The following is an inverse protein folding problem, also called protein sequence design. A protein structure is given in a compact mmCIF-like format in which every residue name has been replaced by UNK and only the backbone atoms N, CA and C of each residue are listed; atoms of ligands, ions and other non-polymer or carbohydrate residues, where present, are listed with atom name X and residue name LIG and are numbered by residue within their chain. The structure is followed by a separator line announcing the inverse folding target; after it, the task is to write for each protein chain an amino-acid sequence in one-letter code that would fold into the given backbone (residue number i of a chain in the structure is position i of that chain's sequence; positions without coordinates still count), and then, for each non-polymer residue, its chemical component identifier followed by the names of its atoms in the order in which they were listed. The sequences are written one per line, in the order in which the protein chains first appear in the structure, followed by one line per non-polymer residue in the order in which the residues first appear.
data_IF_548189166301
#
_entry.id   IF_548189166301
#
_cell.length_a   1.000
_cell.length_b   1.000
_cell.length_c   1.000
_cell.angle_alpha   90.00
_cell.angle_beta   90.00
_cell.angle_gamma   90.00
#
_symmetry.space_group_name_H-M   'P 1'
#
loop_
_entity.id
_entity.type
_entity.pdbx_description
1 polymer ?
#
# COMPACT_ATOMS: atom_id res chain seq x y z
N UNK A 1 -42.34 10.89 29.11
CA UNK A 1 -41.82 10.06 28.24
C UNK A 1 -40.42 9.51 28.05
N UNK A 2 -39.73 9.02 28.44
CA UNK A 2 -38.42 8.98 28.75
C UNK A 2 -37.90 7.37 28.47
N UNK A 3 -37.45 6.77 27.16
CA UNK A 3 -37.18 5.61 27.48
C UNK A 3 -35.48 5.25 27.85
N UNK A 4 -34.85 4.68 28.77
CA UNK A 4 -33.59 4.15 29.31
C UNK A 4 -33.68 2.86 28.21
N UNK A 5 -32.16 3.34 27.67
CA UNK A 5 -31.77 1.63 27.29
C UNK A 5 -30.40 1.47 28.05
N UNK A 6 -30.74 0.26 28.49
CA UNK A 6 -29.45 -0.38 29.18
C UNK A 6 -28.80 -1.50 28.22
N UNK A 7 -27.36 -1.74 28.40
CA UNK A 7 -26.62 -2.53 27.45
C UNK A 7 -26.53 -3.55 27.90
N UNK A 8 -26.61 -4.45 27.82
CA UNK A 8 -26.59 -6.13 27.53
C UNK A 8 -24.95 -6.70 27.96
N UNK A 9 -24.67 -6.81 28.57
CA UNK A 9 -23.21 -7.51 28.91
C UNK A 9 -23.58 -9.28 28.48
N UNK A 10 -22.93 -9.59 27.38
CA UNK A 10 -22.63 -11.07 27.32
C UNK A 10 -20.91 -11.46 27.64
N UNK A 11 -21.20 -12.01 29.32
CA UNK A 11 -19.90 -13.08 29.28
C UNK A 11 -19.73 -13.88 28.64
N UNK A 12 -17.75 -14.18 28.41
CA UNK A 12 -17.71 -15.45 27.58
C UNK A 12 -16.56 -15.97 28.48
N UNK A 13 -16.82 -16.90 29.62
CA UNK A 13 -15.83 -17.01 30.62
C UNK A 13 -15.07 -18.24 29.32
N UNK A 14 -13.58 -18.18 29.58
CA UNK A 14 -12.52 -18.97 29.06
C UNK A 14 -12.00 -18.90 30.76
N UNK A 15 -11.70 -20.20 30.90
CA UNK A 15 -11.03 -20.60 32.94
C UNK A 15 -9.64 -20.85 32.11
N UNK A 16 -8.64 -19.78 32.63
CA UNK A 16 -6.92 -20.07 32.69
C UNK A 16 -6.97 -20.11 33.80
N UNK A 17 -6.02 -20.99 34.56
CA UNK A 17 -5.56 -21.43 35.68
C UNK A 17 -4.81 -19.56 36.26
N UNK A 18 -4.99 -19.14 37.33
CA UNK A 18 -4.26 -17.87 38.19
C UNK A 18 -2.38 -18.21 38.05
N UNK A 19 -1.71 -17.34 37.15
CA UNK A 19 -0.65 -16.86 37.62
C UNK A 19 -1.16 -15.69 37.50
N UNK A 20 -0.87 -14.70 38.66
CA UNK A 20 -1.40 -13.18 39.33
C UNK A 20 -0.51 -12.22 38.06
N UNK A 21 -1.67 -12.17 36.97
CA UNK A 21 -2.01 -11.21 36.12
C UNK A 21 -1.62 -9.59 37.02
N UNK A 22 -0.35 -9.09 36.84
CA UNK A 22 0.10 -8.07 37.00
C UNK A 22 -0.95 -7.34 36.37
N UNK A 23 -1.03 -5.89 36.24
CA UNK A 23 -2.21 -5.39 35.50
C UNK A 23 -1.74 -4.89 34.16
N UNK A 24 -2.55 -5.60 32.94
CA UNK A 24 -2.25 -5.39 31.76
C UNK A 24 -1.66 -3.62 31.88
N UNK A 25 0.01 -4.01 31.19
CA UNK A 25 0.29 -2.63 31.13
C UNK A 25 -0.61 -1.30 30.35
N UNK A 26 -0.78 -0.61 31.23
CA UNK A 26 -1.81 0.72 31.36
C UNK A 26 -1.29 1.20 29.68
N UNK A 27 -1.95 1.25 28.86
CA UNK A 27 -1.59 1.31 27.29
C UNK A 27 -1.65 2.72 27.57
N UNK A 28 -0.03 3.82 27.88
CA UNK A 28 -0.35 4.76 27.81
C UNK A 28 0.51 5.36 26.32
N UNK A 29 -0.77 5.45 25.80
CA UNK A 29 -1.10 5.63 24.03
C UNK A 29 -2.62 6.41 24.61
N UNK A 30 -2.99 8.08 23.70
CA UNK A 30 -4.39 8.21 23.14
C UNK A 30 -4.25 7.21 21.98
N UNK A 31 -5.56 6.90 22.01
CA UNK A 31 -6.27 6.14 20.66
C UNK A 31 -6.41 7.30 19.58
N UNK A 32 -5.81 6.95 18.10
CA UNK A 32 -6.41 7.84 17.30
C UNK A 32 -7.68 7.18 16.82
N UNK A 33 -8.39 7.58 16.90
CA UNK A 33 -9.58 7.37 16.18
C UNK A 33 -10.36 7.86 15.08
N UNK A 34 -9.95 6.85 14.04
CA UNK A 34 -9.81 6.94 12.86
C UNK A 34 -11.39 7.35 11.72
N UNK A 35 -12.16 8.21 12.43
CA UNK A 35 -13.55 8.50 12.12
C UNK A 35 -14.65 8.03 12.46
N UNK A 36 -15.96 8.34 11.61
CA UNK A 36 -17.22 7.79 11.58
C UNK A 36 -17.05 6.94 10.04
N UNK A 37 -16.56 5.78 10.36
CA UNK A 37 -17.05 4.78 9.30
C UNK A 37 -16.02 4.77 7.99
N UNK A 38 -14.45 5.68 8.61
CA UNK A 38 -13.95 5.46 7.34
C UNK A 38 -12.77 3.89 7.42
N UNK A 39 -13.07 2.79 6.85
CA UNK A 39 -12.12 1.57 6.86
C UNK A 39 -11.15 1.68 6.46
N UNK A 40 -10.87 1.12 7.38
CA UNK A 40 -8.81 0.68 7.16
C UNK A 40 -8.59 -0.71 6.33
N UNK A 41 -7.85 -0.70 5.63
CA UNK A 41 -7.96 -2.04 4.97
C UNK A 41 -6.52 -2.75 5.17
N UNK A 42 -5.37 -1.96 5.41
CA UNK A 42 -3.74 -2.09 6.10
C UNK A 42 -3.11 -1.09 6.60
N UNK A 43 -2.24 -1.38 7.24
CA UNK A 43 -1.60 -0.49 8.05
C UNK A 43 0.09 -0.88 7.84
N UNK A 44 0.83 -0.07 8.20
CA UNK A 44 2.35 -0.18 8.26
C UNK A 44 2.85 1.02 9.91
N UNK A 45 3.24 0.36 10.47
CA UNK A 45 4.14 1.49 11.93
C UNK A 45 5.67 0.87 11.64
N UNK A 46 6.45 2.36 11.83
CA UNK A 46 7.99 2.29 12.23
C UNK A 46 8.64 1.90 13.60
N UNK A 47 9.67 2.19 13.92
CA UNK A 47 10.22 2.50 15.46
C UNK A 47 10.13 3.49 15.67
N UNK A 48 9.74 4.55 14.76
CA UNK A 48 9.72 5.99 15.44
C UNK A 48 8.44 6.02 15.86
N UNK A 49 7.34 5.20 15.38
CA UNK A 49 5.91 5.56 16.36
C UNK A 49 5.25 6.06 15.01
N UNK A 50 5.83 5.90 14.06
CA UNK A 50 4.66 6.61 12.36
C UNK A 50 4.14 5.61 12.19
N UNK A 51 2.81 5.74 11.97
CA UNK A 51 1.72 4.88 11.21
C UNK A 51 1.19 5.64 10.12
N UNK A 52 1.50 4.72 9.06
CA UNK A 52 0.96 4.48 8.15
C UNK A 52 0.01 3.77 7.57
N UNK A 53 -1.39 4.31 7.17
CA UNK A 53 -2.43 2.92 6.63
C UNK A 53 -3.09 3.20 5.32
N UNK A 54 -4.20 2.93 4.87
CA UNK A 54 -4.52 2.49 3.50
C UNK A 54 -5.94 2.56 3.86
N UNK A 55 -6.83 3.92 3.86
CA UNK A 55 -8.03 3.47 4.28
C UNK A 55 -9.61 4.33 3.18
N UNK A 56 -10.67 4.16 3.68
CA UNK A 56 -11.32 4.12 2.11
C UNK A 56 -12.39 3.83 2.70
N UNK A 57 -13.83 4.32 1.18
CA UNK A 57 -15.07 3.91 1.27
C UNK A 57 -15.55 2.34 0.58
N UNK A 58 -16.18 2.16 0.46
CA UNK A 58 -17.26 0.74 -0.23
C UNK A 58 -16.09 0.60 -1.93
N UNK A 59 -15.13 -0.08 -2.27
CA UNK A 59 -14.32 -0.28 -2.92
C UNK A 59 -12.95 -0.58 -2.82
N UNK A 60 -12.44 0.00 -1.68
CA UNK A 60 -11.02 0.09 -1.34
C UNK A 60 -10.58 0.94 -0.65
N UNK A 61 -9.18 1.25 -0.78
CA UNK A 61 -8.53 2.33 -0.14
C UNK A 61 -8.27 3.39 -1.17
N UNK A 62 -9.28 4.69 -0.74
CA UNK A 62 -9.14 5.81 -1.28
C UNK A 62 -8.37 6.76 -1.02
N UNK A 63 -7.19 6.61 -0.06
CA UNK A 63 -5.73 7.10 0.23
C UNK A 63 -5.30 6.76 0.87
N UNK A 64 -3.98 7.58 1.50
CA UNK A 64 -3.19 7.21 2.48
C UNK A 64 -2.76 7.98 3.04
N UNK A 65 -2.64 7.46 4.50
CA UNK A 65 -2.57 8.55 5.85
C UNK A 65 -1.49 8.09 6.64
N UNK A 66 -0.73 9.26 6.86
CA UNK A 66 0.60 9.23 7.60
C UNK A 66 0.18 9.92 8.96
N UNK A 67 0.48 9.33 10.16
CA UNK A 67 -0.16 9.73 11.36
C UNK A 67 1.38 9.46 12.25
N UNK A 68 1.36 10.48 13.42
CA UNK A 68 2.36 10.57 14.31
C UNK A 68 1.79 11.36 15.70
N UNK A 69 2.20 11.11 16.34
CA UNK A 69 1.49 11.69 17.93
C UNK A 69 0.48 12.63 17.88
N UNK A 70 1.28 13.79 17.31
CA UNK A 70 0.55 14.96 16.70
C UNK A 70 0.30 15.74 15.73
N UNK A 71 -0.19 15.02 14.47
CA UNK A 71 0.39 15.42 13.19
C UNK A 71 -0.49 14.02 12.31
N UNK A 72 -1.69 14.21 11.91
CA UNK A 72 -2.53 13.48 10.86
C UNK A 72 -2.15 14.20 9.24
N UNK A 73 -2.01 13.12 8.43
CA UNK A 73 -1.50 14.10 6.95
C UNK A 73 -1.97 12.38 5.94
N UNK A 74 -2.97 13.06 5.53
CA UNK A 74 -3.53 12.12 4.38
C UNK A 74 -2.46 12.70 2.78
N UNK A 75 -1.18 11.88 2.90
CA UNK A 75 -0.49 12.09 1.68
C UNK A 75 -0.92 12.09 0.26
N UNK A 76 -1.48 10.98 -0.07
CA UNK A 76 -2.27 11.00 -1.32
C UNK A 76 -3.72 10.23 -1.22
N UNK A 77 -4.70 10.91 -2.11
CA UNK A 77 -5.59 10.76 -2.16
C UNK A 77 -6.59 10.35 -3.42
N UNK A 78 -7.17 9.48 -3.85
CA UNK A 78 -8.52 9.05 -5.11
C UNK A 78 -8.23 10.78 -5.52
N UNK A 79 -8.10 11.09 -7.00
CA UNK A 79 -8.46 12.31 -7.59
C UNK A 79 -7.41 12.87 -7.75
N UNK A 80 -6.15 13.22 -6.63
CA UNK A 80 -4.83 13.65 -6.87
C UNK A 80 -4.25 13.38 -8.01
N UNK A 81 -3.33 13.91 -8.67
CA UNK A 81 -2.85 14.44 -10.10
C UNK A 81 -1.24 13.31 -9.76
N UNK A 82 -1.42 12.18 -10.80
CA UNK A 82 0.07 11.45 -10.33
C UNK A 82 1.05 11.99 -11.28
N UNK A 83 2.36 12.37 -10.80
CA UNK A 83 3.26 12.64 -10.94
C UNK A 83 3.62 12.12 -12.57
N UNK A 84 4.55 12.75 -13.04
CA UNK A 84 5.21 12.14 -14.43
C UNK A 84 3.77 11.82 -15.67
N UNK A 85 2.90 12.06 -14.70
CA UNK A 85 1.89 11.50 -15.93
C UNK A 85 0.51 12.60 -16.14
N UNK A 86 0.76 13.52 -16.66
CA UNK A 86 -0.27 14.94 -17.18
C UNK A 86 -1.79 14.36 -17.25
N UNK A 87 -2.93 14.79 -16.85
CA UNK A 87 -3.87 13.96 -17.13
C UNK A 87 -4.59 12.88 -16.24
N UNK A 88 -3.52 12.42 -15.76
CA UNK A 88 -3.76 11.02 -14.83
C UNK A 88 -4.15 11.82 -13.81
N UNK A 89 -5.04 10.70 -12.97
CA UNK A 89 -5.24 10.91 -11.29
C UNK A 89 -5.40 9.27 -10.70
N UNK A 90 -4.84 9.71 -9.31
CA UNK A 90 -4.95 8.42 -8.89
C UNK A 90 -6.19 7.48 -8.63
N UNK A 91 -6.70 6.84 -8.80
CA UNK A 91 -8.07 5.76 -8.83
C UNK A 91 -8.01 5.13 -7.75
N UNK A 92 -7.70 4.82 -6.91
CA UNK A 92 -7.04 3.98 -5.83
C UNK A 92 -5.92 3.53 -5.27
N UNK A 93 -5.71 3.07 -3.65
CA UNK A 93 -4.82 2.86 -3.48
C UNK A 93 -4.80 1.72 -2.97
N UNK A 94 -3.99 0.42 -2.77
CA UNK A 94 -3.82 -0.61 -1.63
C UNK A 94 -5.16 -1.89 -1.43
N UNK A 95 -5.64 -1.93 -3.12
CA UNK A 95 -6.62 -3.15 -3.75
C UNK A 95 -6.18 -3.97 -3.71
N UNK A 96 -5.38 -4.89 -3.12
CA UNK A 96 -4.90 -6.21 -3.01
C UNK A 96 -4.80 -6.77 -1.77
N UNK A 97 -4.76 -8.39 -2.09
CA UNK A 97 -4.82 -9.26 -0.53
C UNK A 97 -3.02 -9.22 -0.16
N UNK A 98 -2.30 -8.53 -0.83
CA UNK A 98 -0.84 -8.30 -1.40
C UNK A 98 -0.47 -6.82 -0.82
N UNK A 99 0.48 -7.00 0.05
CA UNK A 99 1.40 -5.44 0.76
C UNK A 99 1.36 -4.73 -0.19
N UNK A 100 0.92 -3.91 -0.88
CA UNK A 100 0.90 -2.58 -1.97
C UNK A 100 1.68 -1.49 -1.12
N UNK A 101 2.04 -1.23 -0.07
CA UNK A 101 2.89 -0.48 0.56
C UNK A 101 4.01 -0.84 1.41
N UNK A 102 5.16 0.06 1.93
CA UNK A 102 5.79 -0.49 2.96
C UNK A 102 6.58 1.14 3.75
N UNK A 103 6.70 1.14 4.80
CA UNK A 103 7.01 2.28 5.56
C UNK A 103 8.64 1.73 6.26
N UNK A 104 9.40 2.80 6.56
CA UNK A 104 10.47 2.43 6.62
C UNK A 104 10.98 3.32 7.75
N UNK A 105 12.06 3.93 8.94
CA UNK A 105 12.09 4.29 9.67
C UNK A 105 12.67 6.23 9.57
N UNK A 106 12.92 6.63 8.15
CA UNK A 106 12.76 7.38 7.64
C UNK A 106 11.51 8.02 7.70
N UNK A 107 10.44 7.40 7.84
CA UNK A 107 9.02 8.11 7.52
C UNK A 107 8.89 8.40 6.37
N UNK A 108 8.97 7.21 4.82
CA UNK A 108 9.24 7.16 3.83
C UNK A 108 8.25 6.46 3.47
N UNK A 109 7.77 6.63 2.27
CA UNK A 109 6.78 5.24 2.12
C UNK A 109 7.15 5.22 0.90
N UNK A 110 7.03 3.45 0.28
CA UNK A 110 7.22 2.62 -1.06
C UNK A 110 5.35 2.62 -1.09
N UNK A 111 4.87 2.92 -2.44
CA UNK A 111 3.82 2.38 -2.81
C UNK A 111 3.00 2.01 -3.94
N UNK A 112 2.42 0.90 -4.16
CA UNK A 112 1.53 0.69 -5.41
C UNK A 112 0.41 1.38 -5.47
N UNK A 113 -0.02 1.86 -6.61
CA UNK A 113 -1.39 2.38 -6.87
C UNK A 113 -1.81 2.52 -8.23
N UNK A 114 -3.38 2.41 -8.39
CA UNK A 114 -4.26 2.64 -9.53
C UNK A 114 -4.55 4.11 -9.46
N UNK A 115 -4.28 4.18 -11.36
CA UNK A 115 -4.20 5.53 -11.85
C UNK A 115 -5.64 5.69 -13.39
N UNK A 116 -5.70 6.58 -13.64
CA UNK A 116 -6.59 6.69 -15.08
C UNK A 116 -6.14 8.12 -15.69
N UNK A 117 -6.55 8.37 -16.99
CA UNK A 117 -6.17 9.46 -17.75
C UNK A 117 -7.75 10.11 -17.49
N UNK A 118 -8.15 10.62 -16.38
CA UNK A 118 -9.52 11.32 -15.88
C UNK A 118 -9.33 12.61 -16.48
N UNK A 119 -8.37 13.50 -16.84
CA UNK A 119 -8.74 15.17 -16.54
C UNK A 119 -8.98 15.85 -15.78
N UNK A 120 -9.94 15.42 -15.13
CA UNK A 120 -10.97 16.26 -13.98
C UNK A 120 -11.04 15.60 -12.70
N UNK A 121 -10.60 15.80 -11.45
CA UNK A 121 -10.60 15.38 -10.17
C UNK A 121 -12.71 15.24 -9.77
N UNK A 122 -13.19 16.23 -10.86
CA UNK A 122 -14.82 16.16 -10.43
C UNK A 122 -15.14 14.86 -11.07
N UNK A 123 -14.63 14.16 -11.57
CA UNK A 123 -15.21 13.19 -12.69
C UNK A 123 -14.67 11.42 -12.38
N UNK A 124 -14.12 11.53 -11.11
CA UNK A 124 -13.09 10.67 -10.58
C UNK A 124 -13.52 8.78 -10.58
N UNK A 125 -15.19 9.00 -10.27
CA UNK A 125 -15.64 8.62 -10.01
C UNK A 125 -16.07 7.65 -11.11
N UNK A 126 -17.25 8.39 -11.94
CA UNK A 126 -17.28 7.54 -13.33
C UNK A 126 -16.12 7.32 -14.33
N UNK A 127 -14.97 7.91 -14.12
CA UNK A 127 -13.75 7.51 -14.78
C UNK A 127 -13.25 6.27 -14.20
N UNK A 128 -13.21 6.10 -13.05
CA UNK A 128 -12.46 5.09 -12.44
C UNK A 128 -13.26 3.64 -12.84
N UNK A 129 -14.52 3.88 -12.98
CA UNK A 129 -15.19 2.54 -13.84
C UNK A 129 -15.25 2.72 -15.02
N UNK A 130 -15.13 2.97 -15.74
CA UNK A 130 -15.13 3.36 -16.98
C UNK A 130 -14.19 3.30 -18.00
N UNK A 131 -12.65 3.90 -17.63
CA UNK A 131 -11.79 4.29 -18.21
C UNK A 131 -10.43 3.58 -18.07
N UNK A 132 -9.52 2.68 -18.95
CA UNK A 132 -8.56 1.96 -18.44
C UNK A 132 -8.02 2.14 -17.47
N UNK A 133 -7.35 1.13 -16.38
CA UNK A 133 -7.03 1.22 -15.14
C UNK A 133 -5.17 0.62 -15.52
N UNK A 134 -4.30 1.90 -14.79
CA UNK A 134 -2.95 1.62 -15.15
C UNK A 134 -2.42 1.49 -13.66
N UNK A 135 -1.53 0.75 -13.44
CA UNK A 135 -0.76 0.55 -12.16
C UNK A 135 0.59 1.07 -12.03
N UNK A 136 1.02 2.02 -10.86
CA UNK A 136 2.72 2.55 -10.83
C UNK A 136 2.75 2.55 -9.46
N UNK A 137 4.40 2.22 -9.33
CA UNK A 137 5.11 2.24 -8.27
C UNK A 137 5.64 3.40 -7.86
N UNK A 138 5.44 3.63 -6.36
CA UNK A 138 5.73 5.42 -6.16
C UNK A 138 6.47 5.43 -5.11
N UNK A 139 7.25 6.75 -4.74
CA UNK A 139 7.87 6.40 -3.25
C UNK A 139 7.68 8.12 -2.71
N UNK A 140 6.81 8.26 -1.58
CA UNK A 140 6.86 9.60 -0.53
C UNK A 140 8.08 9.12 0.22
N UNK A 141 9.13 10.68 -0.38
CA UNK A 141 9.81 11.12 0.85
C UNK A 141 9.30 13.01 0.78
N UNK A 142 9.74 13.26 1.86
CA UNK A 142 10.14 15.10 2.24
C UNK A 142 8.99 15.48 1.95
N UNK A 143 7.64 14.53 1.74
CA UNK A 143 6.51 15.58 1.43
C UNK A 143 5.85 15.22 -0.31
N UNK A 144 6.72 14.66 -0.64
CA UNK A 144 6.92 14.51 -2.50
C UNK A 144 6.47 13.17 -2.69
N UNK A 145 5.46 13.08 -3.50
CA UNK A 145 5.33 11.48 -3.82
C UNK A 145 6.25 11.76 -5.81
N UNK A 146 6.89 10.91 -5.89
CA UNK A 146 7.67 10.30 -6.71
C UNK A 146 7.27 8.97 -7.92
N UNK A 147 6.99 9.27 -9.02
CA UNK A 147 6.96 8.11 -10.00
C UNK A 147 8.48 7.20 -9.64
N UNK A 148 8.41 5.82 -9.57
CA UNK A 148 9.36 4.73 -9.59
C UNK A 148 9.64 3.88 -10.82
N UNK A 149 7.99 3.89 -11.07
CA UNK A 149 7.88 3.11 -12.34
C UNK A 149 6.45 3.76 -12.77
N UNK A 150 6.14 3.34 -13.84
CA UNK A 150 5.11 3.28 -14.33
C UNK A 150 4.33 2.07 -15.53
N UNK A 151 3.51 1.94 -15.34
CA UNK A 151 2.31 0.61 -16.50
C UNK A 151 3.16 1.24 -17.96
N UNK A 152 3.45 0.37 -18.93
CA UNK A 152 4.01 0.57 -19.92
C UNK A 152 5.02 0.90 -19.90
N UNK A 153 6.43 1.05 -18.88
CA UNK A 153 7.70 1.64 -19.01
C UNK A 153 8.34 -0.23 -19.39
N UNK A 154 9.76 -0.16 -19.80
CA UNK A 154 10.38 -0.95 -20.38
C UNK A 154 11.24 -1.93 -19.10
N UNK A 155 10.68 -3.29 -19.01
CA UNK A 155 11.13 -4.54 -18.09
C UNK A 155 12.59 -4.37 -18.01
N UNK A 156 13.74 -3.79 -17.56
CA UNK A 156 14.83 -4.00 -17.33
C UNK A 156 15.60 -5.71 -17.37
N UNK A 157 16.44 -6.51 -18.50
CA UNK A 157 16.96 -7.50 -18.69
C UNK A 157 15.55 -8.54 -19.33
N UNK A 158 14.58 -7.59 -19.83
CA UNK A 158 13.52 -8.19 -20.51
C UNK A 158 13.64 -7.46 -22.24
N UNK A 159 13.86 -7.66 -23.23
CA UNK A 159 13.89 -7.21 -24.42
C UNK A 159 12.11 -7.45 -24.72
N UNK A 160 11.76 -6.04 -24.84
CA UNK A 160 10.15 -6.10 -25.62
C UNK A 160 9.11 -6.08 -24.67
N UNK A 161 9.37 -6.63 -23.52
CA UNK A 161 8.14 -6.30 -22.08
C UNK A 161 8.42 -5.42 -21.74
N UNK A 162 7.28 -4.69 -21.12
CA UNK A 162 6.50 -3.52 -20.55
C UNK A 162 5.85 -4.22 -18.87
N UNK A 163 6.31 -3.57 -17.81
CA UNK A 163 5.52 -3.67 -16.99
C UNK A 163 3.72 -2.99 -17.00
N UNK A 164 3.27 -3.80 -16.33
CA UNK A 164 1.99 -3.83 -16.29
C UNK A 164 1.45 -3.98 -15.35
N UNK A 165 1.88 -4.48 -13.68
CA UNK A 165 1.36 -4.14 -12.00
C UNK A 165 2.80 -4.49 -11.19
N UNK A 166 2.47 -3.55 -10.34
CA UNK A 166 3.31 -3.43 -8.95
C UNK A 166 3.23 -4.06 -7.94
N UNK A 167 2.92 -5.00 -7.05
CA UNK A 167 3.02 -6.05 -6.08
C UNK A 167 4.33 -5.98 -4.73
N UNK A 168 3.48 -6.62 -3.68
CA UNK A 168 4.46 -6.94 -3.01
C UNK A 168 5.09 -5.83 -2.23
N UNK A 169 5.21 -4.86 -1.90
CA UNK A 169 6.12 -3.48 -2.03
C UNK A 169 6.82 -4.01 -0.83
N UNK A 170 8.22 -3.52 -0.79
CA UNK A 170 9.02 -3.45 0.42
C UNK A 170 9.70 -2.92 0.54
N UNK A 171 10.11 -1.66 1.55
CA UNK A 171 11.20 -0.53 1.77
C UNK A 171 12.18 -0.77 2.89
N UNK A 172 13.16 -0.42 2.77
CA UNK A 172 14.20 -0.69 3.53
C UNK A 172 14.69 0.55 4.02
N UNK A 173 15.51 1.21 5.18
CA UNK A 173 16.11 2.27 5.72
C UNK A 173 17.00 2.82 5.01
N UNK A 174 17.63 2.43 4.12
CA UNK A 174 18.45 3.13 3.05
C UNK A 174 17.96 3.18 1.74
N UNK A 175 16.90 3.02 1.86
CA UNK A 175 15.72 4.03 0.24
C UNK A 175 15.86 2.53 -0.55
N UNK A 176 15.90 1.17 -0.61
CA UNK A 176 16.18 0.67 -1.50
C UNK A 176 14.28 0.33 -1.90
N UNK A 177 13.71 -0.33 -2.78
CA UNK A 177 12.62 -0.62 -3.08
C UNK A 177 12.43 -1.90 -3.51
N UNK A 178 12.47 -3.48 -3.38
CA UNK A 178 12.06 -4.41 -3.44
C UNK A 178 11.00 -4.62 -4.31
N UNK A 179 10.14 -5.21 -5.45
CA UNK A 179 8.64 -5.41 -5.22
C UNK A 179 8.80 -6.51 -5.89
N UNK A 180 7.58 -7.45 -6.51
CA UNK A 180 7.04 -8.18 -7.64
C UNK A 180 6.69 -7.72 -8.74
N UNK A 181 7.43 -7.38 -9.82
CA UNK A 181 6.06 -6.79 -11.10
C UNK A 181 5.61 -7.71 -11.86
N UNK A 182 5.02 -7.51 -12.14
CA UNK A 182 3.57 -8.09 -13.46
C UNK A 182 4.09 -7.46 -15.03
N UNK A 183 4.54 -8.26 -15.82
CA UNK A 183 4.73 -8.10 -16.75
C UNK A 183 4.89 -8.88 -18.09
N UNK A 184 4.63 -8.51 -19.92
CA UNK A 184 4.33 -9.17 -20.51
C UNK A 184 4.67 -8.30 -21.44
N UNK A 185 4.22 -8.76 -22.94
CA UNK A 185 4.04 -7.37 -24.17
C UNK A 185 3.78 -6.35 -23.64
N UNK A 186 3.66 -5.49 -24.71
CA UNK A 186 2.77 -4.31 -25.15
C UNK A 186 1.44 -4.19 -24.90
N UNK A 187 1.28 -5.44 -26.03
CA UNK A 187 -0.38 -5.63 -26.21
C UNK A 187 -1.09 -6.11 -25.14
N UNK A 188 -1.79 -5.36 -24.16
CA UNK A 188 -2.26 -5.89 -23.15
C UNK A 188 -2.76 -7.42 -23.08
N UNK A 189 -2.01 -8.32 -22.42
CA UNK A 189 -2.38 -9.77 -22.70
C UNK A 189 -3.70 -9.84 -21.60
N UNK A 190 -4.18 -11.09 -21.47
CA UNK A 190 -5.06 -11.79 -20.71
C UNK A 190 -4.01 -11.57 -19.13
N UNK A 191 -4.59 -11.48 -17.88
CA UNK A 191 -3.57 -11.41 -17.03
C UNK A 191 -3.17 -12.30 -16.79
N UNK A 192 -3.43 -13.93 -17.69
CA UNK A 192 -2.94 -15.41 -17.59
C UNK A 192 -1.69 -15.25 -18.09
N UNK A 193 -1.38 -14.58 -18.91
CA UNK A 193 0.19 -14.54 -19.48
C UNK A 193 1.17 -13.55 -19.31
N UNK A 194 0.43 -13.04 -18.04
CA UNK A 194 1.29 -12.45 -17.26
C UNK A 194 2.41 -12.95 -16.92
N UNK A 195 4.00 -12.61 -16.83
CA UNK A 195 5.41 -12.93 -16.39
C UNK A 195 4.86 -12.22 -15.28
N UNK A 196 5.70 -12.54 -13.90
CA UNK A 196 6.40 -11.92 -12.75
C UNK A 196 8.03 -12.43 -12.23
N UNK A 197 8.45 -11.20 -11.70
CA UNK A 197 9.67 -11.40 -11.28
C UNK A 197 9.65 -10.46 -9.79
N UNK A 198 10.82 -10.89 -9.24
CA UNK A 198 11.52 -9.64 -8.10
C UNK A 198 12.39 -8.21 -8.89
N UNK A 199 11.89 -7.25 -8.45
CA UNK A 199 12.81 -6.48 -8.62
C UNK A 199 12.96 -5.75 -8.01
N UNK A 200 14.40 -4.96 -7.52
CA UNK A 200 15.10 -4.29 -6.87
C UNK A 200 14.89 -2.67 -7.67
N UNK A 201 14.77 -1.76 -6.82
CA UNK A 201 14.81 -0.34 -7.68
C UNK A 201 16.13 -0.05 -6.16
N UNK A 202 17.20 0.97 -6.37
CA UNK A 202 18.25 1.70 -5.45
C UNK A 202 18.69 2.56 -6.46
N UNK A 203 18.72 3.89 -5.82
CA UNK A 203 19.41 4.65 -6.16
C UNK A 203 19.25 5.27 -8.29
N UNK A 204 18.02 5.00 -8.44
CA UNK A 204 17.66 5.05 -9.48
C UNK A 204 17.95 4.42 -10.59
N UNK A 205 18.15 3.06 -10.18
CA UNK A 205 18.52 2.00 -11.15
C UNK A 205 17.88 1.10 -10.65
N UNK A 206 17.23 0.26 -11.83
CA UNK A 206 16.49 -1.27 -11.07
C UNK A 206 17.35 -2.38 -11.59
N UNK A 207 16.97 -2.98 -11.00
CA UNK A 207 17.86 -4.99 -11.11
C UNK A 207 16.56 -5.99 -11.15
N UNK A 208 16.72 -6.99 -11.72
CA UNK A 208 15.87 -7.84 -11.51
C UNK A 208 16.81 -8.82 -10.85
N UNK A 209 15.88 -8.88 -9.34
CA UNK A 209 16.74 -10.60 -8.58
C UNK A 209 16.18 -11.73 -8.33
N UNK A 210 15.31 -12.29 -9.81
CA UNK A 210 14.94 -13.71 -9.62
C UNK A 210 14.68 -13.55 -11.00
N UNK A 211 14.62 -14.77 -11.30
CA UNK A 211 14.15 -15.74 -12.52
C UNK A 211 12.67 -15.16 -12.62
N UNK A 212 11.93 -15.20 -13.63
CA UNK A 212 10.71 -15.00 -13.79
C UNK A 212 9.91 -16.28 -13.57
N UNK A 213 8.35 -15.83 -13.33
CA UNK A 213 7.31 -16.54 -13.08
C UNK A 213 7.67 -17.21 -11.24
N UNK A 214 8.20 -16.68 -10.19
CA UNK A 214 8.52 -17.05 -9.27
C UNK A 214 7.41 -16.47 -9.09
N UNK A 215 6.79 -17.57 -8.11
CA UNK A 215 5.21 -17.59 -7.16
C UNK A 215 5.85 -17.15 -5.57
N UNK A 216 6.17 -15.93 -5.56
CA UNK A 216 6.15 -15.53 -3.62
C UNK A 216 4.53 -15.84 -3.32
N UNK A 217 4.83 -17.19 -2.75
CA UNK A 217 3.44 -17.76 -2.63
C UNK A 217 3.43 -17.49 -0.67
N UNK A 218 2.56 -16.96 -0.33
CA UNK A 218 2.13 -16.16 0.86
C UNK A 218 1.38 -17.17 1.59
N UNK A 219 1.06 -18.04 0.81
CA UNK A 219 -0.13 -19.58 1.61
C UNK A 219 0.79 -20.01 2.79
N UNK A 220 2.34 -19.59 2.90
CA UNK A 220 2.84 -19.50 3.96
C UNK A 220 4.36 -18.81 4.74
N UNK A 221 4.05 -17.98 5.31
CA UNK A 221 4.94 -16.91 5.38
C UNK A 221 5.97 -16.07 4.40
N UNK A 222 5.32 -15.91 3.23
CA UNK A 222 6.56 -15.68 2.21
C UNK A 222 6.68 -14.04 2.42
N UNK A 223 7.57 -13.50 3.56
CA UNK A 223 7.37 -12.51 3.49
C UNK A 223 8.79 -12.27 2.32
N UNK A 224 8.95 -10.95 1.41
CA UNK A 224 9.88 -10.72 1.03
C UNK A 224 10.42 -9.65 2.08
N UNK A 225 11.82 -10.03 2.46
CA UNK A 225 12.43 -9.41 3.79
C UNK A 225 13.26 -8.99 3.30
N UNK A 226 13.73 -7.51 3.34
CA UNK A 226 15.47 -7.15 3.53
C UNK A 226 15.92 -7.76 4.35
N UNK A 227 16.79 -8.70 4.71
CA UNK A 227 17.90 -8.63 5.66
C UNK A 227 18.75 -7.49 5.68
N UNK A 228 19.05 -6.74 6.90
CA UNK A 228 19.63 -5.41 6.91
C UNK A 228 20.49 -5.81 7.82
N UNK A 229 22.03 -6.18 7.10
CA UNK A 229 23.10 -6.69 7.86
C UNK A 229 23.51 -5.34 7.77
N UNK A 230 24.29 -5.24 9.08
CA UNK A 230 24.34 -3.55 9.79
C UNK A 230 26.02 -3.25 9.13
#
# INVERSE_FOLDING_TARGET
MRFRVFPIALAAAAVFSSQAAGDPPSLTGTPIVLTSGWSVYSFALNDSGTVVFAGGGWGGADGLVKVRPNSFLKFASRGDPVPGVPGSLFTGFASGRFGNFSLNNRDEVAFAAFYAACGDPAEIDACSRTHQQYSGLFHYSDGVIRAIALDGEPVPGSEGQIFHFFEQVRLNNTGMILFRGQFGSAERPGVEMLKSALFLWSDGRFSRVSPEDVIVSTEGQGLIAFTDEG
#
